data_IF_106176772997
#
_entry.id   IF_106176772997
#
_cell.length_a   1.000
_cell.length_b   1.000
_cell.length_c   1.000
_cell.angle_alpha   90.00
_cell.angle_beta   90.00
_cell.angle_gamma   90.00
#
_symmetry.space_group_name_H-M   'P 1'
#
loop_
_entity.id
_entity.type
_entity.pdbx_description
1 polymer ?
#
# COMPACT_ATOMS: atom_id res chain seq x y z
N UNK A 1 0.51 -13.71 8.42
CA UNK A 1 0.40 -12.42 8.46
C UNK A 1 -0.95 -12.17 8.05
N UNK A 2 -1.92 -11.93 8.69
CA UNK A 2 -3.68 -11.39 8.57
C UNK A 2 -3.59 -10.04 8.85
N UNK A 3 -3.18 -9.28 7.89
CA UNK A 3 -2.92 -8.20 7.95
C UNK A 3 -2.38 -6.98 6.89
N UNK A 4 -2.65 -5.86 6.61
CA UNK A 4 -2.01 -4.86 5.41
C UNK A 4 -1.11 -4.34 6.31
N UNK A 5 -0.04 -3.99 5.52
CA UNK A 5 0.91 -3.25 5.44
C UNK A 5 1.46 -2.79 4.33
N UNK A 6 2.11 -1.59 3.31
CA UNK A 6 2.72 -0.90 3.11
C UNK A 6 4.23 -0.69 3.36
N UNK A 7 5.09 -1.25 3.05
CA UNK A 7 6.31 -0.88 3.19
C UNK A 7 7.03 -0.64 2.21
N UNK A 8 8.22 0.29 2.31
CA UNK A 8 8.83 1.33 1.47
C UNK A 8 10.52 0.91 2.09
N UNK A 9 11.42 0.43 1.03
CA UNK A 9 12.77 -0.14 0.97
C UNK A 9 13.94 0.77 0.82
N UNK A 10 13.92 1.76 -0.14
CA UNK A 10 14.88 2.41 -0.07
C UNK A 10 14.73 4.20 0.78
N UNK A 11 15.61 5.11 0.67
CA UNK A 11 15.81 6.14 1.22
C UNK A 11 15.80 6.76 -0.09
N UNK A 12 16.07 6.53 -1.19
CA UNK A 12 15.75 7.42 -2.21
C UNK A 12 14.81 7.88 -3.50
N UNK A 13 14.02 6.93 -2.99
CA UNK A 13 12.59 7.10 -3.78
C UNK A 13 11.90 8.36 -3.42
N UNK A 14 11.28 8.91 -4.20
CA UNK A 14 10.58 10.51 -3.85
C UNK A 14 8.96 9.87 -3.66
N UNK A 15 8.73 10.68 -2.59
CA UNK A 15 7.29 10.20 -2.65
C UNK A 15 6.75 11.94 -2.51
N UNK A 16 5.98 12.25 -3.64
CA UNK A 16 5.36 13.44 -2.80
C UNK A 16 3.72 13.41 -3.59
N UNK A 17 2.58 13.24 -1.85
CA UNK A 17 1.31 13.66 -2.19
C UNK A 17 1.20 11.62 -2.36
N UNK A 18 1.60 11.00 -1.77
CA UNK A 18 1.50 9.30 -1.97
C UNK A 18 1.87 9.28 -3.39
N UNK A 19 2.02 9.43 -4.11
CA UNK A 19 2.66 9.58 -5.63
C UNK A 19 4.49 8.92 -5.84
N UNK A 20 4.59 8.03 -5.73
CA UNK A 20 6.28 8.06 -5.95
C UNK A 20 6.35 8.26 -7.54
N UNK A 21 7.69 8.68 -7.70
CA UNK A 21 8.02 9.14 -8.66
C UNK A 21 9.80 8.40 -9.20
N UNK A 22 9.88 8.36 -9.82
CA UNK A 22 11.64 7.69 -10.02
C UNK A 22 11.81 6.46 -9.18
N UNK A 23 10.93 5.32 -9.16
CA UNK A 23 10.63 4.31 -8.59
C UNK A 23 11.82 3.53 -8.63
N UNK A 24 13.39 3.40 -7.96
CA UNK A 24 14.23 2.49 -8.18
C UNK A 24 14.17 1.30 -7.61
N UNK A 25 13.56 1.21 -6.69
CA UNK A 25 12.85 0.07 -5.95
C UNK A 25 11.60 -0.33 -5.42
N UNK A 26 11.30 -1.57 -5.74
CA UNK A 26 9.60 -2.11 -5.69
C UNK A 26 8.82 -1.37 -4.14
N UNK A 27 7.63 -1.25 -4.16
CA UNK A 27 7.16 -0.90 -3.09
C UNK A 27 6.02 -1.89 -2.47
N UNK A 28 6.74 -2.79 -1.80
CA UNK A 28 5.74 -4.14 -1.05
C UNK A 28 4.82 -3.61 -0.54
N UNK A 29 3.66 -4.54 -0.58
CA UNK A 29 2.82 -4.58 -0.15
C UNK A 29 2.36 -6.23 0.35
N UNK A 30 1.95 -6.17 2.04
CA UNK A 30 1.54 -7.13 2.79
C UNK A 30 -0.27 -7.02 2.63
N UNK A 31 -0.67 -8.12 2.07
CA UNK A 31 -2.25 -8.33 1.67
C UNK A 31 -2.69 -9.62 2.43
N UNK A 32 -2.89 -9.31 3.41
CA UNK A 32 -3.38 -10.89 4.05
C UNK A 32 -4.70 -10.64 4.47
N UNK A 33 -5.49 -9.94 4.36
CA UNK A 33 -6.45 -9.09 4.85
C UNK A 33 -7.57 -9.91 4.38
N UNK A 34 -7.84 -11.51 3.78
CA UNK A 34 -8.78 -11.84 3.14
C UNK A 34 -9.89 -12.38 3.57
N UNK A 35 -9.70 -12.38 5.22
CA UNK A 35 -10.70 -13.27 5.84
C UNK A 35 -10.63 -13.86 6.75
N UNK A 36 -9.25 -14.47 7.25
CA UNK A 36 -8.88 -15.47 8.26
C UNK A 36 -8.77 -14.73 9.54
N UNK A 37 -9.29 -15.10 10.86
CA UNK A 37 -9.09 -14.69 12.09
C UNK A 37 -7.87 -14.76 12.52
N UNK A 38 -6.86 -13.97 13.11
CA UNK A 38 -5.47 -14.01 13.77
C UNK A 38 -5.31 -12.91 14.73
N UNK A 39 -4.87 -13.14 15.72
CA UNK A 39 -4.57 -11.91 16.79
C UNK A 39 -2.92 -11.78 16.38
N UNK A 40 -2.83 -11.39 15.41
CA UNK A 40 -1.22 -10.18 14.63
C UNK A 40 -1.10 -9.40 15.89
N UNK A 41 -0.20 -9.51 16.31
CA UNK A 41 0.50 -8.18 16.90
C UNK A 41 1.38 -6.89 16.20
N UNK A 42 1.65 -5.79 16.24
CA UNK A 42 3.03 -4.89 15.31
C UNK A 42 3.92 -5.16 16.36
N UNK A 43 4.82 -4.87 15.81
CA UNK A 43 6.59 -4.42 16.30
C UNK A 43 6.10 -2.79 16.51
N UNK A 44 6.51 -2.63 17.88
CA UNK A 44 6.08 -1.36 18.23
C UNK A 44 7.79 -0.49 18.80
N UNK A 45 7.87 0.92 18.81
CA UNK A 45 7.70 1.78 17.43
C UNK A 45 7.36 1.22 16.07
N UNK A 46 6.44 1.79 15.42
CA UNK A 46 6.80 1.57 13.84
C UNK A 46 7.75 1.72 13.16
N UNK A 47 8.31 0.35 12.77
CA UNK A 47 9.70 0.83 11.85
C UNK A 47 9.50 1.81 11.20
N UNK A 48 10.68 2.50 10.81
CA UNK A 48 10.91 3.64 9.94
C UNK A 48 10.27 3.36 7.98
N UNK A 49 10.48 1.64 7.65
CA UNK A 49 10.29 1.45 6.61
C UNK A 49 8.77 0.90 6.62
N UNK A 50 8.43 0.77 7.88
CA UNK A 50 6.47 0.48 7.52
C UNK A 50 5.69 1.75 7.45
N UNK A 51 5.33 2.03 6.25
CA UNK A 51 4.30 3.57 6.11
C UNK A 51 3.13 3.59 6.39
N UNK A 52 2.28 2.27 6.17
CA UNK A 52 1.03 1.77 6.76
C UNK A 52 0.44 0.83 6.95
N UNK A 53 -0.65 0.76 8.38
CA UNK A 53 -0.26 -0.70 8.57
C UNK A 53 -1.67 -0.24 9.10
N UNK A 54 -2.57 -1.93 9.01
CA UNK A 54 -3.79 -2.40 9.49
C UNK A 54 -4.10 -3.32 10.18
N UNK A 55 -4.56 -3.65 11.11
CA UNK A 55 -5.32 -5.13 11.33
C UNK A 55 -7.14 -4.91 11.19
N UNK A 56 -7.25 -4.83 10.44
CA UNK A 56 -8.42 -4.68 9.50
C UNK A 56 -8.94 -5.59 8.13
N UNK A 57 -10.05 -6.33 7.91
CA UNK A 57 -10.73 -7.14 6.76
C UNK A 57 -10.45 -6.34 5.75
N UNK A 58 -10.28 -6.20 4.37
CA UNK A 58 -10.39 -5.38 3.27
C UNK A 58 -9.62 -6.07 1.95
N UNK A 59 -9.17 -5.44 0.74
CA UNK A 59 -8.55 -6.23 -0.06
C UNK A 59 -8.01 -4.76 -0.84
N UNK A 60 -7.22 -5.18 -1.85
CA UNK A 60 -6.44 -4.45 -2.93
C UNK A 60 -7.21 -4.40 -3.78
N UNK A 61 -7.08 -3.25 -4.64
CA UNK A 61 -7.42 -2.52 -6.19
C UNK A 61 -6.57 -1.65 -6.66
N UNK A 62 -6.00 -1.91 -7.77
CA UNK A 62 -5.24 -1.97 -8.37
C UNK A 62 -5.64 -1.08 -10.02
N UNK A 63 -5.66 -0.14 -10.00
CA UNK A 63 -6.10 0.96 -11.76
C UNK A 63 -4.77 1.28 -12.02
N UNK A 64 -4.75 0.61 -13.23
CA UNK A 64 -4.06 0.94 -14.11
C UNK A 64 -4.44 1.70 -15.31
N UNK A 65 -3.50 2.69 -15.95
CA UNK A 65 -3.59 3.86 -16.78
C UNK A 65 -2.94 4.07 -17.61
N UNK A 66 -3.20 3.70 -18.97
CA UNK A 66 -2.11 4.13 -19.70
C UNK A 66 -2.65 5.34 -21.09
N UNK A 67 -2.01 6.68 -20.53
CA UNK A 67 -2.48 7.29 -21.71
C UNK A 67 -1.05 8.07 -22.55
N UNK A 68 -0.89 8.89 -23.68
CA UNK A 68 0.50 9.14 -24.19
C UNK A 68 1.10 9.68 -24.07
N UNK A 69 1.41 10.29 -22.54
CA UNK A 69 2.22 11.25 -21.84
C UNK A 69 2.63 10.24 -20.58
N UNK A 70 1.82 9.34 -20.02
CA UNK A 70 1.94 8.97 -18.63
C UNK A 70 1.67 7.42 -18.72
N UNK A 71 2.29 6.77 -18.01
CA UNK A 71 1.81 5.59 -17.38
C UNK A 71 1.65 5.40 -15.89
N UNK A 72 0.35 5.29 -15.29
CA UNK A 72 0.13 5.38 -13.90
C UNK A 72 -0.40 3.83 -13.07
N UNK A 73 -0.59 3.75 -12.18
CA UNK A 73 -0.81 2.71 -11.57
C UNK A 73 -1.50 3.21 -9.91
N UNK A 74 -2.36 2.95 -9.48
CA UNK A 74 -3.01 3.44 -8.70
C UNK A 74 -3.02 2.15 -7.71
N UNK A 75 -2.82 2.34 -6.35
CA UNK A 75 -3.25 1.25 -5.25
C UNK A 75 -4.18 1.79 -4.14
N UNK A 76 -4.89 1.09 -4.03
CA UNK A 76 -6.06 1.38 -2.91
C UNK A 76 -6.40 0.24 -1.98
N UNK A 77 -6.31 0.06 -0.62
CA UNK A 77 -6.77 -0.49 0.24
C UNK A 77 -8.04 -0.46 0.37
N UNK A 78 -8.79 -1.25 0.35
CA UNK A 78 -10.24 -0.83 0.54
C UNK A 78 -10.73 -2.17 1.87
N UNK A 79 -11.46 -0.76 3.09
CA UNK A 79 -12.20 -1.76 3.67
C UNK A 79 -12.95 -2.41 3.52
N UNK A 80 -13.79 -3.69 4.04
CA UNK A 80 -14.80 -4.71 3.46
C UNK A 80 -16.05 -3.85 3.77
N UNK A 81 -15.89 -3.87 5.03
CA UNK A 81 -17.19 -3.40 5.52
C UNK A 81 -17.83 -2.24 5.06
N UNK A 82 -17.28 -1.25 4.62
CA UNK A 82 -18.15 -0.29 4.14
C UNK A 82 -17.29 0.66 2.57
N UNK A 83 -16.29 -0.32 1.97
CA UNK A 83 -15.69 -0.24 0.47
C UNK A 83 -14.75 1.70 1.08
N UNK A 84 -14.70 1.63 1.87
CA UNK A 84 -14.04 2.79 2.10
C UNK A 84 -12.87 2.74 2.11
N UNK A 85 -11.66 3.58 1.26
CA UNK A 85 -10.39 3.62 1.05
C UNK A 85 -9.54 3.99 2.48
N UNK A 86 -8.94 3.45 2.69
CA UNK A 86 -7.77 3.10 4.11
C UNK A 86 -6.74 3.81 3.60
N UNK A 87 -5.93 2.86 2.48
CA UNK A 87 -4.43 3.57 2.15
C UNK A 87 -4.42 3.96 0.57
N UNK A 88 -4.30 4.76 0.24
CA UNK A 88 -4.12 4.86 -1.36
C UNK A 88 -2.86 5.41 -1.87
N UNK A 89 -1.96 5.24 -2.61
CA UNK A 89 -0.76 5.33 -3.66
C UNK A 89 -0.78 5.35 -5.22
N UNK A 90 0.06 6.35 -5.72
CA UNK A 90 0.31 5.86 -7.07
C UNK A 90 1.72 6.08 -7.76
N UNK A 91 1.79 4.82 -8.67
CA UNK A 91 3.36 5.12 -9.03
C UNK A 91 3.23 5.86 -10.57
N UNK A 92 4.15 6.46 -11.00
CA UNK A 92 3.67 7.34 -12.40
C UNK A 92 5.50 7.08 -12.64
N UNK A 93 5.20 6.66 -14.26
CA UNK A 93 6.44 5.56 -15.34
C UNK A 93 5.94 6.54 -15.97
#
# INVERSE_FOLDING_TARGET
MHVYERVFYDNTTTIVNNTYANVNSPVIIVQGTGGTFDNDKWVEPQPWWSISRMLAYGYGRVTVSVDKMQKRLQYEYLLEHDRSTYDQFSIVI
#
